data_IF_366151674315
#
_entry.id   IF_366151674315
#
_cell.length_a   1.000
_cell.length_b   1.000
_cell.length_c   1.000
_cell.angle_alpha   90.00
_cell.angle_beta   90.00
_cell.angle_gamma   90.00
#
_symmetry.space_group_name_H-M   'P 1'
#
loop_
_entity.id
_entity.type
_entity.pdbx_description
1 polymer ?
#
# COMPACT_ATOMS: atom_id res chain seq x y z
N UNK A 1 18.59 -12.16 11.95
CA UNK A 1 17.60 -11.81 10.23
C UNK A 1 18.31 -10.78 9.77
N UNK A 2 19.06 -11.24 8.89
CA UNK A 2 19.75 -9.79 7.89
C UNK A 2 18.88 -9.75 7.06
N UNK A 3 18.51 -7.89 7.02
CA UNK A 3 17.80 -7.73 5.80
C UNK A 3 18.44 -7.34 4.54
N UNK A 4 17.48 -8.07 3.51
CA UNK A 4 17.98 -8.33 1.99
C UNK A 4 18.58 -6.37 1.66
N UNK A 5 19.61 -6.73 1.34
CA UNK A 5 20.87 -5.15 0.94
C UNK A 5 19.75 -4.27 0.23
N UNK A 6 19.14 -4.76 -0.54
CA UNK A 6 18.07 -4.62 -1.37
C UNK A 6 16.92 -3.66 -0.91
N UNK A 7 16.30 -3.82 0.55
CA UNK A 7 15.83 -3.64 1.31
C UNK A 7 16.51 -2.04 2.11
N UNK A 8 17.47 -2.31 2.62
CA UNK A 8 18.67 -1.38 3.41
C UNK A 8 18.80 -0.16 2.06
N UNK A 9 19.23 -0.44 1.08
CA UNK A 9 19.40 0.58 -0.14
C UNK A 9 17.72 1.46 -0.30
N UNK A 10 16.93 0.80 -0.46
CA UNK A 10 15.47 1.30 -0.58
C UNK A 10 15.17 2.64 0.53
N UNK A 11 15.56 1.84 1.54
CA UNK A 11 15.63 3.12 3.13
C UNK A 11 16.22 4.01 3.36
N UNK A 12 17.77 3.94 2.11
CA UNK A 12 18.43 4.84 2.30
C UNK A 12 18.23 6.23 1.45
N UNK A 13 17.11 6.09 0.40
CA UNK A 13 16.81 6.69 -0.67
C UNK A 13 16.33 8.22 0.19
N UNK A 14 16.74 9.19 -0.41
CA UNK A 14 16.48 10.66 0.01
C UNK A 14 14.54 10.88 -0.38
N UNK A 15 14.20 11.73 0.46
CA UNK A 15 12.55 12.31 0.37
C UNK A 15 12.19 12.40 -1.26
N UNK A 16 12.91 12.81 -1.88
CA UNK A 16 12.64 13.24 -3.03
C UNK A 16 12.29 11.91 -3.75
N UNK A 17 13.50 10.84 -3.27
CA UNK A 17 13.37 9.66 -4.39
C UNK A 17 12.94 8.43 -4.14
N UNK A 18 12.15 8.55 -2.65
CA UNK A 18 11.09 7.58 -2.40
C UNK A 18 9.69 8.24 -2.32
N UNK A 19 9.51 9.94 -2.92
CA UNK A 19 8.51 10.70 -3.75
C UNK A 19 7.88 10.27 -5.47
N UNK A 20 9.62 10.29 -5.48
CA UNK A 20 8.94 9.98 -7.32
C UNK A 20 8.73 8.15 -7.03
N UNK A 21 8.91 7.32 -6.71
CA UNK A 21 8.84 5.93 -6.46
C UNK A 21 7.50 5.69 -6.11
N UNK A 22 6.99 6.27 -5.25
CA UNK A 22 5.41 6.53 -4.53
C UNK A 22 4.49 6.62 -5.79
N UNK A 23 4.79 7.59 -6.51
CA UNK A 23 3.99 8.08 -7.71
C UNK A 23 4.33 7.55 -8.95
N UNK A 24 5.40 6.50 -9.04
CA UNK A 24 5.18 5.62 -10.25
C UNK A 24 5.15 4.42 -9.78
N UNK A 25 4.29 3.94 -8.83
CA UNK A 25 4.05 2.58 -8.35
C UNK A 25 2.59 2.85 -8.40
N UNK A 26 2.06 4.13 -8.21
CA UNK A 26 0.72 4.65 -9.02
C UNK A 26 0.31 4.97 -9.59
N UNK A 27 0.73 5.43 -10.94
CA UNK A 27 1.31 5.68 -12.39
C UNK A 27 1.04 3.71 -12.38
N UNK A 28 1.79 2.97 -12.10
CA UNK A 28 1.80 1.81 -12.64
C UNK A 28 0.39 1.44 -11.99
N UNK A 29 0.10 1.30 -11.05
CA UNK A 29 -1.29 0.64 -10.63
C UNK A 29 -2.54 1.56 -11.36
N UNK A 30 -2.39 2.49 -11.68
CA UNK A 30 -3.58 2.85 -12.69
C UNK A 30 -3.78 2.88 -13.74
N UNK A 31 -2.39 2.58 -14.67
CA UNK A 31 -2.33 2.02 -15.93
C UNK A 31 -2.86 0.13 -15.73
N UNK A 32 -1.94 -0.36 -14.91
CA UNK A 32 -2.44 -2.04 -14.74
C UNK A 32 -4.22 -2.11 -14.61
N UNK A 33 -4.38 -1.16 -13.65
CA UNK A 33 -6.29 -0.76 -13.92
C UNK A 33 -7.21 -1.14 -15.04
N UNK A 34 -6.62 0.25 -15.78
CA UNK A 34 -6.85 0.83 -17.07
C UNK A 34 -6.93 -0.68 -18.10
N UNK A 35 -5.99 -1.58 -18.05
CA UNK A 35 -5.37 -2.66 -19.02
C UNK A 35 -6.72 -3.75 -18.27
N UNK A 36 -6.69 -4.27 -16.95
CA UNK A 36 -7.59 -4.65 -16.59
C UNK A 36 -9.28 -4.18 -16.95
N UNK A 37 -9.57 -2.99 -16.88
CA UNK A 37 -11.23 -2.71 -16.89
C UNK A 37 -11.36 -2.79 -18.60
N UNK A 38 -9.93 -2.71 -19.38
CA UNK A 38 -10.33 -2.84 -21.12
C UNK A 38 -10.64 -4.43 -21.10
N UNK A 39 -9.93 -5.65 -20.18
CA UNK A 39 -9.91 -6.67 -20.19
C UNK A 39 -11.61 -7.28 -19.45
N UNK A 40 -12.46 -6.45 -19.14
CA UNK A 40 -13.24 -6.77 -18.45
C UNK A 40 -14.81 -6.44 -19.07
N UNK A 41 -14.02 -5.09 -20.04
CA UNK A 41 -14.95 -4.45 -21.12
C UNK A 41 -14.61 -5.77 -21.93
N UNK A 42 -13.61 -6.52 -22.32
CA UNK A 42 -14.00 -7.88 -23.83
C UNK A 42 -14.77 -8.94 -22.69
N UNK A 43 -14.22 -9.36 -21.88
CA UNK A 43 -15.36 -10.32 -21.15
C UNK A 43 -16.81 -10.23 -20.93
N UNK A 44 -17.31 -9.17 -20.94
CA UNK A 44 -18.54 -8.35 -20.88
C UNK A 44 -19.31 -8.70 -22.25
N UNK A 45 -18.36 -8.12 -23.54
CA UNK A 45 -18.56 -7.72 -24.83
C UNK A 45 -18.96 -9.90 -25.27
N UNK A 46 -17.68 -9.99 -24.76
CA UNK A 46 -17.66 -11.58 -25.55
C UNK A 46 -19.26 -12.48 -24.27
N UNK A 47 -19.64 -12.56 -23.02
CA UNK A 47 -20.63 -13.13 -22.65
C UNK A 47 -22.06 -12.52 -23.33
N UNK A 48 -22.04 -11.20 -23.70
CA UNK A 48 -23.22 -10.81 -24.97
C UNK A 48 -23.27 -11.60 -25.96
N UNK A 49 -21.90 -11.66 -26.91
CA UNK A 49 -22.06 -12.52 -28.11
C UNK A 49 -21.86 -13.66 -27.63
N UNK A 50 -22.02 -14.47 -26.62
CA UNK A 50 -22.30 -16.04 -26.85
C UNK A 50 -21.07 -16.56 -26.86
N UNK A 51 -21.18 -18.07 -26.50
CA UNK A 51 -20.09 -18.91 -26.90
C UNK A 51 -19.63 -18.86 -28.30
N UNK A 52 -18.59 -18.73 -28.69
CA UNK A 52 -17.91 -19.13 -29.94
C UNK A 52 -18.17 -20.66 -30.60
N UNK A 53 -18.98 -20.82 -32.28
CA UNK A 53 -19.26 -21.78 -32.70
C UNK A 53 -18.26 -22.84 -32.18
N UNK A 54 -18.95 -24.31 -32.03
CA UNK A 54 -18.57 -25.33 -31.69
C UNK A 54 -17.70 -25.62 -33.29
N UNK A 55 -16.10 -26.09 -33.11
CA UNK A 55 -15.55 -26.78 -33.66
C UNK A 55 -15.14 -27.81 -34.10
N UNK A 56 -15.09 -29.01 -34.59
CA UNK A 56 -14.29 -30.68 -34.19
C UNK A 56 -12.89 -30.20 -34.35
N UNK A 57 -12.04 -30.92 -33.25
CA UNK A 57 -10.58 -30.47 -33.03
C UNK A 57 -9.85 -30.80 -34.15
N UNK A 58 -9.54 -31.72 -34.56
CA UNK A 58 -9.49 -32.12 -35.97
C UNK A 58 -9.35 -30.83 -37.26
N UNK A 59 -10.49 -30.23 -37.37
CA UNK A 59 -10.70 -28.42 -37.87
C UNK A 59 -9.93 -27.43 -37.33
N UNK A 60 -10.10 -27.21 -36.39
CA UNK A 60 -9.51 -26.54 -35.27
C UNK A 60 -8.59 -25.43 -36.32
N UNK A 61 -9.15 -24.13 -36.67
CA UNK A 61 -7.84 -22.98 -36.63
C UNK A 61 -7.61 -21.84 -35.85
N UNK A 62 -6.52 -21.82 -35.04
CA UNK A 62 -6.03 -20.80 -33.96
C UNK A 62 -6.31 -19.28 -34.64
N UNK A 63 -6.47 -19.17 -35.79
CA UNK A 63 -6.38 -17.46 -36.56
C UNK A 63 -8.06 -17.03 -36.33
N UNK A 64 -8.85 -18.42 -36.83
CA UNK A 64 -10.34 -18.09 -36.74
C UNK A 64 -11.27 -18.60 -35.66
N UNK A 65 -10.61 -19.56 -35.12
CA UNK A 65 -11.76 -20.52 -34.57
C UNK A 65 -11.92 -20.33 -32.71
N UNK A 66 -10.93 -18.87 -32.49
CA UNK A 66 -11.02 -18.44 -31.16
C UNK A 66 -11.48 -17.04 -31.04
N UNK A 67 -12.23 -16.49 -29.73
CA UNK A 67 -12.40 -14.80 -29.53
C UNK A 67 -10.71 -14.21 -29.57
N UNK A 68 -11.39 -12.87 -29.04
CA UNK A 68 -9.89 -12.20 -28.86
C UNK A 68 -9.40 -12.36 -27.41
N UNK A 69 -10.73 -12.87 -26.28
CA UNK A 69 -9.81 -13.23 -25.21
C UNK A 69 -9.28 -15.32 -25.53
N UNK A 70 -9.16 -15.31 -26.56
CA UNK A 70 -8.32 -17.24 -26.33
C UNK A 70 -9.84 -17.93 -25.73
N UNK A 71 -11.21 -17.51 -25.80
CA UNK A 71 -12.35 -18.39 -25.93
C UNK A 71 -12.02 -19.30 -26.88
N UNK A 72 -12.52 -20.86 -26.83
CA UNK A 72 -12.78 -21.90 -27.53
C UNK A 72 -13.56 -22.66 -27.45
N UNK A 73 -14.97 -22.83 -28.24
CA UNK A 73 -15.55 -24.47 -28.06
C UNK A 73 -14.94 -25.53 -29.31
N UNK A 74 -14.20 -26.49 -28.31
CA UNK A 74 -14.00 -27.71 -29.72
C UNK A 74 -14.45 -29.00 -29.28
N UNK A 75 -15.02 -29.78 -30.16
CA UNK A 75 -15.81 -30.62 -30.04
C UNK A 75 -14.70 -32.07 -30.31
N UNK A 76 -14.15 -33.21 -29.25
CA UNK A 76 -13.40 -34.41 -29.08
C UNK A 76 -13.97 -34.64 -28.33
N UNK A 77 -13.47 -36.17 -28.45
CA UNK A 77 -13.42 -37.66 -27.81
C UNK A 77 -12.27 -37.58 -26.51
N UNK A 78 -12.49 -37.72 -25.59
CA UNK A 78 -11.55 -37.75 -24.33
C UNK A 78 -10.80 -39.62 -24.53
N UNK A 79 -9.82 -39.67 -24.60
CA UNK A 79 -9.16 -40.89 -24.15
C UNK A 79 -9.07 -40.97 -22.36
N UNK A 80 -9.79 -41.96 -22.01
CA UNK A 80 -9.93 -41.88 -20.90
C UNK A 80 -9.08 -42.82 -19.85
N UNK A 81 -8.61 -43.85 -20.70
CA UNK A 81 -7.22 -44.93 -20.30
C UNK A 81 -6.24 -43.94 -19.95
N UNK A 82 -5.94 -42.83 -20.36
CA UNK A 82 -4.99 -42.06 -21.00
C UNK A 82 -4.93 -41.27 -19.76
N UNK A 83 -6.33 -40.66 -19.10
CA UNK A 83 -6.47 -39.67 -18.60
C UNK A 83 -5.21 -39.76 -17.24
N UNK A 84 -4.49 -38.39 -16.69
CA UNK A 84 -3.18 -38.84 -15.88
C UNK A 84 -3.52 -37.23 -14.71
N UNK A 85 -3.09 -37.77 -13.41
CA UNK A 85 -2.65 -36.36 -12.64
C UNK A 85 -1.58 -36.24 -12.93
N UNK A 86 -0.89 -34.63 -13.51
CA UNK A 86 0.15 -33.91 -13.09
C UNK A 86 0.10 -33.10 -11.72
N UNK A 87 1.83 -33.59 -11.20
CA UNK A 87 2.02 -32.38 -10.16
C UNK A 87 2.81 -31.70 -10.60
N UNK A 88 3.03 -30.54 -10.41
CA UNK A 88 3.88 -29.85 -9.89
C UNK A 88 4.74 -29.55 -9.10
N UNK A 89 5.83 -29.93 -8.35
CA UNK A 89 6.18 -29.20 -6.85
C UNK A 89 6.71 -28.08 -7.14
N UNK A 90 6.46 -27.41 -6.22
CA UNK A 90 6.72 -26.15 -6.06
C UNK A 90 7.25 -25.45 -4.96
N UNK A 91 8.18 -24.20 -4.19
CA UNK A 91 9.11 -24.31 -3.69
C UNK A 91 8.04 -23.80 -2.09
N UNK A 92 6.28 -23.07 -2.46
CA UNK A 92 5.46 -22.64 -2.19
C UNK A 92 4.38 -23.27 -2.19
N UNK A 93 3.97 -24.32 -2.74
CA UNK A 93 3.17 -25.66 -2.84
C UNK A 93 3.34 -26.31 -4.34
N UNK A 94 2.39 -27.29 -4.28
CA UNK A 94 2.82 -27.98 -4.88
C UNK A 94 0.93 -27.94 -6.39
N UNK A 95 1.30 -27.25 -7.17
CA UNK A 95 0.00 -27.03 -8.52
C UNK A 95 -0.31 -28.27 -8.84
N UNK A 96 -1.65 -28.76 -9.37
CA UNK A 96 -2.36 -29.54 -9.73
C UNK A 96 -2.80 -29.84 -10.98
N UNK A 97 -2.92 -30.12 -11.87
CA UNK A 97 -3.47 -30.27 -13.29
C UNK A 97 -3.88 -31.70 -13.39
N UNK A 98 -5.43 -32.00 -14.40
CA UNK A 98 -5.51 -33.28 -14.59
C UNK A 98 -5.60 -32.83 -15.76
N UNK A 99 -5.31 -33.62 -16.73
CA UNK A 99 -4.57 -33.82 -18.15
C UNK A 99 -5.74 -34.79 -18.93
N UNK A 100 -6.45 -34.90 -19.83
CA UNK A 100 -7.76 -35.50 -20.09
C UNK A 100 -6.57 -35.30 -22.11
N UNK A 101 -5.85 -36.42 -22.49
CA UNK A 101 -5.70 -36.13 -24.09
C UNK A 101 -7.18 -36.26 -24.93
N UNK A 102 -7.34 -35.57 -26.12
CA UNK A 102 -8.59 -35.69 -27.03
C UNK A 102 -7.79 -36.24 -28.56
N UNK A 103 -8.69 -37.22 -28.80
CA UNK A 103 -8.92 -37.57 -30.13
C UNK A 103 -10.14 -36.52 -31.18
N UNK A 104 -9.69 -36.73 -32.64
CA UNK A 104 -10.80 -36.26 -33.55
C UNK A 104 -11.89 -37.05 -33.25
N UNK A 105 -13.04 -36.09 -33.54
CA UNK A 105 -14.55 -37.00 -33.20
C UNK A 105 -14.82 -37.91 -34.31
N UNK A 106 -14.26 -38.39 -35.27
CA UNK A 106 -14.25 -39.12 -36.00
C UNK A 106 -13.24 -40.01 -35.38
N UNK A 107 -12.80 -40.23 -35.27
CA UNK A 107 -11.75 -41.55 -34.58
C UNK A 107 -11.99 -42.31 -34.00
N UNK A 108 -11.40 -43.74 -34.25
CA UNK A 108 -11.93 -45.04 -33.70
C UNK A 108 -10.42 -45.74 -33.06
N UNK A 109 -9.49 -44.54 -33.07
CA UNK A 109 -8.00 -44.93 -32.41
C UNK A 109 -8.03 -43.93 -31.25
N UNK A 110 -7.37 -44.77 -29.84
CA UNK A 110 -7.16 -43.67 -28.86
C UNK A 110 -5.48 -43.28 -28.87
N UNK A 111 -4.66 -43.85 -29.87
CA UNK A 111 -3.58 -43.32 -30.20
C UNK A 111 -3.02 -42.04 -31.00
N UNK A 112 -4.32 -41.63 -31.73
CA UNK A 112 -4.16 -40.09 -32.97
C UNK A 112 -4.66 -39.32 -31.88
N UNK A 113 -3.85 -38.53 -30.76
CA UNK A 113 -4.29 -37.84 -30.09
C UNK A 113 -3.66 -36.62 -31.11
N UNK A 114 -5.06 -35.54 -30.96
CA UNK A 114 -4.66 -34.39 -31.90
C UNK A 114 -4.92 -33.12 -30.26
N UNK A 115 -5.01 -33.21 -29.43
CA UNK A 115 -5.03 -32.01 -28.16
C UNK A 115 -5.44 -32.61 -26.88
N UNK A 116 -5.48 -31.83 -25.50
CA UNK A 116 -5.14 -31.90 -24.53
C UNK A 116 -6.11 -30.95 -23.64
N UNK A 117 -7.24 -31.86 -22.80
CA UNK A 117 -7.98 -30.50 -22.17
C UNK A 117 -7.02 -30.93 -20.74
N UNK A 118 -6.66 -29.67 -20.14
CA UNK A 118 -6.32 -29.56 -18.76
C UNK A 118 -7.34 -28.77 -17.44
N UNK A 119 -7.58 -29.77 -16.50
CA UNK A 119 -8.33 -29.32 -15.44
C UNK A 119 -7.87 -28.97 -14.76
N UNK A 120 -7.55 -27.95 -14.32
CA UNK A 120 -6.56 -26.86 -12.49
C UNK A 120 -7.02 -27.39 -11.80
N UNK A 121 -6.90 -27.83 -10.33
CA UNK A 121 -7.05 -28.15 -9.61
C UNK A 121 -6.61 -27.53 -8.24
N UNK A 122 -7.59 -26.51 -7.51
CA UNK A 122 -6.92 -25.98 -6.58
C UNK A 122 -6.53 -26.69 -5.55
N UNK A 123 -7.15 -28.28 -5.44
CA UNK A 123 -6.68 -29.42 -4.25
C UNK A 123 -5.94 -30.21 -4.49
N UNK A 124 -5.22 -30.98 -3.83
CA UNK A 124 -4.82 -32.16 -3.57
C UNK A 124 -5.99 -33.44 -4.18
N UNK A 125 -7.06 -33.02 -3.62
CA UNK A 125 -8.15 -33.81 -3.57
C UNK A 125 -8.59 -33.80 -5.24
N UNK A 126 -8.78 -34.71 -5.48
CA UNK A 126 -9.63 -35.18 -7.02
C UNK A 126 -11.10 -35.09 -7.18
N UNK A 127 -11.91 -34.62 -5.82
CA UNK A 127 -13.00 -34.53 -5.52
C UNK A 127 -13.91 -33.15 -6.63
N UNK A 128 -12.63 -31.95 -6.76
CA UNK A 128 -13.44 -31.31 -7.78
C UNK A 128 -13.63 -31.87 -9.17
N UNK A 129 -12.70 -32.89 -9.43
CA UNK A 129 -12.98 -33.64 -11.09
C UNK A 129 -13.64 -34.73 -10.80
N UNK A 130 -15.16 -34.40 -11.03
CA UNK A 130 -15.92 -35.64 -10.62
C UNK A 130 -16.53 -36.41 -12.73
N UNK A 131 -16.78 -37.23 -12.73
CA UNK A 131 -16.93 -38.12 -13.65
C UNK A 131 -18.31 -37.40 -14.47
N UNK A 132 -19.47 -36.77 -13.82
CA UNK A 132 -20.30 -35.41 -14.18
C UNK A 132 -19.94 -34.37 -14.87
N UNK A 133 -18.56 -33.92 -14.12
CA UNK A 133 -17.94 -33.07 -14.83
C UNK A 133 -16.98 -33.07 -16.04
N UNK A 134 -16.44 -34.35 -16.51
CA UNK A 134 -16.03 -34.68 -17.64
C UNK A 134 -17.12 -35.28 -18.44
N UNK A 135 -18.33 -35.39 -18.28
CA UNK A 135 -19.47 -35.47 -19.08
C UNK A 135 -20.15 -34.32 -19.22
N UNK A 136 -20.46 -32.96 -18.74
CA UNK A 136 -20.76 -31.77 -18.81
C UNK A 136 -20.29 -31.55 -20.54
N UNK A 137 -21.58 -31.20 -21.51
CA UNK A 137 -21.12 -30.84 -22.51
C UNK A 137 -21.21 -32.10 -23.60
N UNK A 138 -21.36 -33.22 -23.12
CA UNK A 138 -21.73 -34.39 -23.89
C UNK A 138 -22.81 -34.46 -24.98
N UNK A 139 -22.24 -34.41 -26.36
CA UNK A 139 -23.47 -34.08 -27.65
C UNK A 139 -23.42 -35.46 -28.16
N UNK A 140 -23.03 -37.00 -27.96
CA UNK A 140 -22.96 -38.22 -28.42
C UNK A 140 -21.64 -38.72 -28.26
N UNK A 141 -21.90 -40.50 -29.16
CA UNK A 141 -20.90 -41.19 -28.90
C UNK A 141 -20.23 -40.93 -30.35
N UNK A 142 -18.73 -41.49 -30.36
CA UNK A 142 -18.01 -41.53 -31.57
C UNK A 142 -17.27 -43.18 -31.02
N UNK A 143 -16.29 -43.29 -32.12
CA UNK A 143 -15.35 -44.51 -32.43
C UNK A 143 -14.53 -44.75 -30.56
N UNK A 144 -14.19 -43.81 -29.95
CA UNK A 144 -13.40 -44.29 -29.19
C UNK A 144 -14.23 -44.25 -27.88
N UNK A 145 -15.48 -43.09 -27.75
CA UNK A 145 -15.98 -42.30 -26.79
C UNK A 145 -16.92 -41.66 -26.69
N UNK A 146 -17.55 -40.80 -25.26
CA UNK A 146 -18.19 -39.52 -25.65
C UNK A 146 -17.94 -38.50 -26.43
N UNK A 147 -18.52 -38.27 -27.58
CA UNK A 147 -17.84 -37.00 -28.07
C UNK A 147 -18.54 -35.36 -27.20
N UNK A 148 -17.47 -34.78 -26.50
CA UNK A 148 -17.76 -33.68 -25.88
C UNK A 148 -17.53 -32.20 -26.36
N UNK A 149 -18.34 -31.17 -25.97
CA UNK A 149 -17.83 -29.82 -26.25
C UNK A 149 -16.84 -29.32 -24.73
N UNK A 150 -15.84 -29.00 -25.34
CA UNK A 150 -15.14 -28.52 -24.25
C UNK A 150 -15.05 -27.09 -24.76
N UNK A 151 -15.53 -26.11 -23.77
CA UNK A 151 -15.72 -24.92 -23.42
C UNK A 151 -14.52 -24.29 -22.49
N UNK A 152 -13.61 -23.13 -22.96
CA UNK A 152 -12.57 -22.68 -22.31
C UNK A 152 -11.46 -21.64 -23.17
N UNK A 153 -10.62 -21.95 -22.57
CA UNK A 153 -9.76 -20.75 -22.90
C UNK A 153 -8.86 -21.98 -24.04
N UNK A 154 -8.35 -20.67 -25.10
CA UNK A 154 -7.13 -21.96 -25.59
C UNK A 154 -5.66 -21.46 -24.77
N UNK A 155 -4.64 -22.38 -24.49
CA UNK A 155 -3.69 -21.97 -23.63
C UNK A 155 -2.92 -22.98 -24.32
N UNK A 156 -1.29 -22.59 -23.51
CA UNK A 156 0.00 -23.59 -24.56
C UNK A 156 0.45 -24.44 -22.95
N UNK A 157 1.00 -25.32 -23.08
CA UNK A 157 1.63 -26.27 -21.51
C UNK A 157 2.15 -25.39 -20.97
N UNK A 158 3.08 -24.63 -21.38
CA UNK A 158 3.77 -23.87 -20.36
C UNK A 158 4.51 -24.34 -19.45
N UNK A 159 4.36 -24.17 -17.85
CA UNK A 159 4.70 -24.95 -16.84
C UNK A 159 4.92 -27.03 -17.05
N UNK A 160 3.74 -27.40 -17.95
CA UNK A 160 3.11 -28.84 -17.86
C UNK A 160 3.88 -29.44 -19.11
N UNK A 161 4.38 -28.87 -19.97
CA UNK A 161 5.44 -29.85 -21.09
C UNK A 161 5.85 -30.36 -21.23
N UNK A 162 6.75 -30.40 -20.33
CA UNK A 162 7.72 -31.33 -19.82
C UNK A 162 7.20 -33.18 -18.95
N UNK A 163 6.29 -32.71 -17.74
CA UNK A 163 5.69 -33.40 -17.56
C UNK A 163 4.74 -34.21 -18.25
N UNK A 164 3.96 -33.55 -19.52
CA UNK A 164 3.27 -33.69 -20.45
C UNK A 164 4.07 -35.02 -21.29
N UNK A 165 5.08 -34.43 -21.93
CA UNK A 165 5.93 -34.61 -22.59
C UNK A 165 6.66 -36.44 -22.45
N UNK A 166 7.16 -36.43 -20.94
CA UNK A 166 7.38 -37.52 -20.53
C UNK A 166 6.31 -38.51 -20.26
N UNK A 167 4.71 -37.49 -19.44
CA UNK A 167 3.90 -39.02 -19.83
C UNK A 167 3.75 -39.84 -21.44
N UNK A 168 3.24 -38.65 -21.96
CA UNK A 168 3.58 -39.54 -23.35
C UNK A 168 4.40 -40.53 -24.24
N UNK A 169 5.66 -40.06 -23.65
CA UNK A 169 6.42 -41.17 -23.94
C UNK A 169 6.80 -42.07 -23.46
N UNK A 170 6.09 -42.44 -21.80
CA UNK A 170 5.97 -43.36 -21.19
C UNK A 170 4.54 -44.40 -21.25
N UNK A 171 3.79 -43.69 -22.11
CA UNK A 171 2.91 -44.18 -22.65
C UNK A 171 2.50 -44.51 -24.19
N UNK A 172 3.92 -44.57 -24.91
CA UNK A 172 4.15 -45.10 -26.10
C UNK A 172 3.42 -44.21 -26.82
N UNK A 173 2.90 -43.12 -26.42
CA UNK A 173 2.42 -41.85 -27.88
C UNK A 173 3.17 -40.96 -28.32
N UNK A 174 2.98 -40.34 -29.76
CA UNK A 174 3.84 -39.41 -29.77
C UNK A 174 3.02 -38.05 -29.68
N UNK A 175 3.78 -36.88 -29.21
CA UNK A 175 2.54 -35.71 -28.79
C UNK A 175 2.87 -35.36 -30.24
N UNK A 176 1.99 -34.34 -30.66
CA UNK A 176 1.15 -33.79 -31.44
C UNK A 176 2.08 -32.67 -31.51
N UNK A 177 3.02 -31.95 -32.44
CA UNK A 177 3.27 -30.64 -32.86
C UNK A 177 2.90 -29.55 -32.67
N UNK A 178 1.43 -29.53 -32.85
CA UNK A 178 0.33 -28.19 -33.20
C UNK A 178 -0.71 -28.93 -32.05
N UNK A 179 -0.44 -29.64 -31.13
CA UNK A 179 -1.71 -29.96 -30.13
C UNK A 179 -2.77 -28.67 -29.55
N UNK A 180 -3.76 -29.18 -29.87
CA UNK A 180 -4.30 -28.27 -29.24
C UNK A 180 -4.98 -28.34 -28.15
N UNK A 181 -4.43 -27.47 -27.05
CA UNK A 181 -4.72 -27.25 -25.51
C UNK A 181 -5.24 -26.23 -25.27
N UNK A 182 -6.52 -27.16 -24.79
CA UNK A 182 -7.74 -26.24 -23.77
C UNK A 182 -7.79 -25.94 -22.61
N UNK A 183 -8.04 -24.88 -21.84
CA UNK A 183 -8.32 -25.10 -20.29
C UNK A 183 -9.87 -25.14 -20.25
N UNK A 184 -10.27 -25.76 -20.03
CA UNK A 184 -11.98 -25.90 -19.88
C UNK A 184 -12.49 -24.97 -18.42
N UNK A 185 -13.77 -24.38 -18.58
CA UNK A 185 -14.34 -23.41 -17.62
C UNK A 185 -15.01 -24.46 -16.55
N UNK A 186 -14.16 -24.45 -15.44
CA UNK A 186 -14.88 -25.66 -14.21
C UNK A 186 -15.74 -25.48 -14.26
N UNK A 187 -16.27 -24.06 -13.50
CA UNK A 187 -17.63 -23.56 -12.77
C UNK A 187 -18.49 -23.11 -13.97
N UNK A 188 -18.02 -22.97 -15.69
CA UNK A 188 -18.90 -22.21 -16.16
C UNK A 188 -18.15 -20.86 -17.12
N UNK A 189 -18.69 -21.01 -18.42
CA UNK A 189 -18.46 -19.98 -19.04
C UNK A 189 -18.68 -18.27 -18.30
N UNK A 190 -19.97 -18.68 -17.68
CA UNK A 190 -20.63 -17.16 -17.39
C UNK A 190 -19.56 -16.60 -15.90
N UNK A 191 -19.12 -17.92 -15.59
CA UNK A 191 -18.47 -17.44 -14.18
C UNK A 191 -16.72 -17.08 -14.52
N UNK A 192 -16.22 -18.00 -15.28
CA UNK A 192 -14.69 -17.45 -15.72
C UNK A 192 -14.72 -16.22 -16.62
N UNK A 193 -15.54 -15.88 -17.13
CA UNK A 193 -15.90 -14.38 -18.02
C UNK A 193 -16.96 -13.53 -17.04
N UNK A 194 -17.05 -13.39 -15.85
CA UNK A 194 -17.52 -12.98 -15.03
C UNK A 194 -16.62 -11.35 -14.62
N UNK A 195 -16.75 -10.38 -14.60
CA UNK A 195 -16.17 -9.17 -14.62
C UNK A 195 -15.66 -9.29 -12.87
N UNK A 196 -14.55 -8.92 -12.03
CA UNK A 196 -14.41 -9.43 -10.60
C UNK A 196 -15.35 -8.72 -10.27
N UNK A 197 -15.46 -9.20 -8.89
CA UNK A 197 -16.82 -9.33 -8.09
C UNK A 197 -16.73 -7.65 -7.56
N UNK A 198 -18.11 -6.75 -7.23
CA UNK A 198 -17.79 -5.63 -6.79
C UNK A 198 -17.53 -5.67 -5.47
N UNK A 199 -15.95 -4.94 -4.86
CA UNK A 199 -15.76 -5.27 -3.43
C UNK A 199 -14.43 -5.96 -3.48
N UNK A 200 -14.08 -7.10 -4.76
CA UNK A 200 -12.67 -7.55 -4.47
C UNK A 200 -11.52 -6.02 -4.55
N UNK A 201 -10.23 -6.69 -3.94
CA UNK A 201 -9.22 -5.70 -3.60
C UNK A 201 -8.52 -5.32 -5.16
N UNK A 202 -8.90 -4.00 -5.58
CA UNK A 202 -8.27 -3.73 -7.12
C UNK A 202 -6.98 -3.64 -7.03
N UNK A 203 -5.97 -3.97 -8.31
CA UNK A 203 -4.90 -3.70 -8.24
C UNK A 203 -4.57 -1.95 -8.53
N UNK A 204 -5.55 -1.49 -8.46
CA UNK A 204 -5.31 0.28 -8.17
C UNK A 204 -5.27 0.48 -6.66
N UNK A 205 -6.35 0.18 -5.94
CA UNK A 205 -6.52 -0.16 -4.81
C UNK A 205 -5.21 -0.27 -4.04
N UNK A 206 -4.82 -1.96 -4.51
CA UNK A 206 -3.34 -2.33 -3.14
C UNK A 206 -2.46 -1.16 -3.84
N UNK A 207 -2.21 -1.36 -4.84
CA UNK A 207 -0.75 -0.26 -5.39
C UNK A 207 -1.04 1.09 -4.80
N UNK A 208 -1.89 1.40 -4.71
CA UNK A 208 -2.46 3.22 -4.17
C UNK A 208 -2.25 3.08 -2.11
N UNK A 209 -2.22 2.11 -1.93
CA UNK A 209 -2.00 1.57 -0.61
C UNK A 209 -0.40 1.58 -0.38
N UNK A 210 0.36 0.76 -1.31
CA UNK A 210 1.56 0.90 -0.62
C UNK A 210 2.06 2.34 -1.40
N UNK A 211 1.65 2.73 -2.78
CA UNK A 211 2.48 4.03 -2.88
C UNK A 211 2.49 5.43 -1.63
N UNK A 212 0.84 5.09 -1.14
CA UNK A 212 0.55 5.69 0.13
C UNK A 212 1.28 5.67 1.10
N UNK A 213 1.89 4.57 2.11
CA UNK A 213 3.04 4.11 2.76
C UNK A 213 4.07 5.15 2.14
N UNK A 214 4.75 4.47 1.03
CA UNK A 214 6.09 5.11 0.67
C UNK A 214 5.61 6.78 0.58
N UNK A 215 4.81 7.32 0.43
CA UNK A 215 4.74 8.66 0.15
C UNK A 215 4.70 9.35 1.50
N UNK A 216 3.94 8.78 1.95
CA UNK A 216 4.12 8.88 3.66
C UNK A 216 5.35 8.91 4.01
N UNK A 217 6.80 7.97 4.23
CA UNK A 217 7.78 7.85 4.46
C UNK A 217 8.94 8.57 4.01
N UNK A 218 8.24 9.25 2.68
CA UNK A 218 9.12 10.27 1.63
C UNK A 218 8.93 11.32 2.82
N UNK A 219 7.91 11.64 3.02
CA UNK A 219 7.43 12.90 3.50
C UNK A 219 7.86 13.04 5.34
N UNK A 220 7.56 12.27 5.57
CA UNK A 220 8.07 11.88 6.74
C UNK A 220 9.85 12.26 7.21
N UNK A 221 10.31 11.67 6.08
CA UNK A 221 11.79 11.63 5.90
C UNK A 221 12.45 13.10 5.57
N UNK A 222 11.23 14.00 4.71
CA UNK A 222 11.55 15.53 4.51
C UNK A 222 11.45 16.02 5.83
N UNK A 223 10.57 16.07 6.69
CA UNK A 223 10.13 16.51 8.14
C UNK A 223 11.44 16.42 8.88
N UNK A 224 11.88 15.07 9.25
CA UNK A 224 12.78 14.67 10.07
C UNK A 224 14.36 14.97 9.21
N UNK A 225 14.94 15.55 8.27
CA UNK A 225 15.67 15.44 7.86
C UNK A 225 16.16 16.60 8.71
N UNK A 226 16.36 17.07 9.93
CA UNK A 226 16.82 18.31 10.83
C UNK A 226 18.18 18.59 9.73
N UNK A 227 18.91 19.67 9.85
CA UNK A 227 19.93 19.93 9.26
C UNK A 227 21.12 19.68 9.86
N UNK A 228 22.22 19.26 9.37
CA UNK A 228 23.64 18.90 9.81
C UNK A 228 23.20 19.78 11.23
N UNK A 229 24.00 19.43 12.29
CA UNK A 229 23.69 19.63 13.48
C UNK A 229 25.59 21.00 13.13
N UNK A 230 25.01 22.10 13.11
CA UNK A 230 25.72 23.26 12.90
C UNK A 230 26.90 23.46 14.26
N UNK A 231 28.01 22.00 14.02
CA UNK A 231 29.04 22.18 15.29
C UNK A 231 29.05 23.74 15.47
N UNK A 232 28.86 24.14 16.46
CA UNK A 232 28.80 25.40 16.65
C UNK A 232 30.36 25.64 16.67
N UNK A 233 30.89 26.45 15.45
CA UNK A 233 32.11 27.49 15.17
C UNK A 233 32.70 27.64 16.54
N UNK A 234 33.56 26.66 17.04
CA UNK A 234 34.63 27.07 18.14
C UNK A 234 34.98 28.68 18.56
N UNK A 235 34.37 29.48 19.46
CA UNK A 235 34.73 30.82 19.26
C UNK A 235 35.80 31.17 18.55
N UNK A 236 36.17 31.69 17.28
CA UNK A 236 37.35 31.98 16.65
C UNK A 236 38.11 32.88 17.78
N UNK A 237 39.48 32.38 18.57
CA UNK A 237 40.43 33.46 19.39
C UNK A 237 40.40 33.99 18.91
N UNK A 238 40.72 35.10 18.75
CA UNK A 238 41.40 36.52 18.45
C UNK A 238 42.25 36.07 19.42
N UNK A 239 43.70 36.08 17.95
CA UNK A 239 44.92 35.88 18.69
C UNK A 239 45.66 37.59 19.30
N UNK A 240 44.80 37.42 20.82
CA UNK A 240 45.87 38.48 21.56
C UNK A 240 47.08 38.40 22.64
N UNK A 241 48.10 39.12 21.69
CA UNK A 241 49.41 38.69 22.34
C UNK A 241 49.55 38.60 23.64
N UNK A 242 50.08 37.73 24.34
CA UNK A 242 50.18 37.49 26.17
C UNK A 242 50.78 38.56 26.44
N UNK A 243 49.96 39.57 27.02
CA UNK A 243 50.20 40.36 28.57
C UNK A 243 51.29 39.36 29.47
N UNK A 244 52.56 39.58 29.60
CA UNK A 244 53.12 38.93 30.89
C UNK A 244 52.69 39.35 32.17
N UNK A 245 51.12 38.41 32.66
CA UNK A 245 50.81 39.05 33.95
C UNK A 245 51.90 37.48 35.03
N UNK A 246 53.21 38.34 35.77
CA UNK A 246 53.83 37.55 36.60
C UNK A 246 52.56 37.65 38.06
N UNK A 247 52.21 36.24 37.94
CA UNK A 247 51.41 35.60 38.95
C UNK A 247 52.24 35.16 39.85
N UNK A 248 52.60 35.19 41.07
CA UNK A 248 52.96 34.31 42.32
C UNK A 248 52.73 33.30 42.41
N UNK A 249 53.59 32.66 42.26
CA UNK A 249 53.67 30.72 42.33
C UNK A 249 53.06 30.53 43.57
N UNK A 250 51.86 30.62 44.24
CA UNK A 250 51.14 29.70 45.73
C UNK A 250 51.21 27.99 45.25
N UNK A 251 51.95 27.65 45.89
CA UNK A 251 52.10 26.03 46.18
C UNK A 251 50.89 25.87 46.07
N UNK A 252 50.80 24.71 45.52
CA UNK A 252 49.39 24.22 45.57
C UNK A 252 49.40 23.01 46.63
N UNK A 253 48.19 23.34 47.53
CA UNK A 253 48.41 22.45 48.54
C UNK A 253 47.75 21.04 48.28
N UNK A 254 48.40 20.12 48.68
CA UNK A 254 47.53 18.86 48.39
C UNK A 254 46.22 18.14 48.98
N UNK A 255 45.20 18.04 47.90
CA UNK A 255 43.71 17.80 48.21
C UNK A 255 43.49 16.80 49.55
N UNK A 256 44.41 16.12 50.11
CA UNK A 256 43.97 15.31 51.16
C UNK A 256 44.19 16.10 52.57
N UNK A 257 44.42 17.27 52.66
CA UNK A 257 43.79 17.96 53.89
C UNK A 257 43.26 18.80 53.87
N UNK A 258 42.13 19.00 52.81
CA UNK A 258 40.82 19.84 52.72
C UNK A 258 40.10 18.94 53.25
N UNK A 259 40.11 17.62 53.48
CA UNK A 259 38.63 16.84 54.24
C UNK A 259 38.76 16.47 55.51
N UNK A 260 39.47 16.83 56.44
CA UNK A 260 39.80 16.53 57.66
C UNK A 260 39.07 17.71 58.18
N UNK A 261 38.29 18.16 59.12
CA UNK A 261 37.10 18.71 59.75
C UNK A 261 38.02 18.76 60.84
N UNK A 262 38.79 19.34 60.91
CA UNK A 262 39.53 19.89 62.64
C UNK A 262 40.48 21.71 62.65
N UNK A 263 39.74 22.03 63.43
CA UNK A 263 40.06 22.98 63.98
C UNK A 263 41.12 23.35 64.83
N UNK A 264 42.27 23.89 64.29
CA UNK A 264 42.90 24.76 65.04
C UNK A 264 42.87 26.31 65.34
N UNK A 265 42.35 26.34 66.77
CA UNK A 265 42.66 27.66 66.91
C UNK A 265 43.38 28.15 67.58
N UNK A 266 44.30 28.65 66.95
CA UNK A 266 45.93 28.97 67.61
C UNK A 266 46.40 29.79 66.36
N UNK A 267 46.37 30.77 65.56
CA UNK A 267 47.52 32.11 65.37
C UNK A 267 46.89 33.55 65.30
N UNK A 268 46.72 33.69 66.52
CA UNK A 268 46.55 35.41 67.10
C UNK A 268 48.29 36.02 66.62
N UNK A 269 47.79 37.25 66.03
CA UNK A 269 49.16 37.94 66.02
C UNK A 269 50.16 37.73 64.44
N UNK A 270 50.31 38.75 63.58
CA UNK A 270 51.52 39.46 63.46
C UNK A 270 50.98 40.77 62.00
N UNK A 271 50.96 41.68 62.53
CA UNK A 271 50.65 43.30 61.61
C UNK A 271 52.02 43.25 60.54
N UNK A 272 51.38 43.60 59.48
CA UNK A 272 51.99 45.37 59.30
C UNK A 272 51.32 45.96 57.63
N UNK A 273 51.40 47.08 57.73
CA UNK A 273 51.42 47.91 57.19
C UNK A 273 50.76 48.22 55.53
N UNK A 274 49.84 49.03 55.51
CA UNK A 274 50.14 49.63 53.74
C UNK A 274 49.05 50.73 54.06
N UNK A 275 50.21 51.93 54.08
CA UNK A 275 49.32 53.03 53.62
C UNK A 275 49.24 53.77 52.89
N UNK A 276 47.87 54.68 53.31
CA UNK A 276 46.83 55.23 51.92
C UNK A 276 47.34 55.76 51.24
N UNK A 277 47.91 56.20 50.10
CA UNK A 277 48.50 57.44 49.48
C UNK A 277 47.13 58.16 48.83
N UNK A 278 46.75 59.48 49.18
CA UNK A 278 45.77 60.39 48.61
C UNK A 278 45.20 60.62 47.52
N UNK A 279 44.37 60.11 46.65
CA UNK A 279 43.92 60.52 45.87
C UNK A 279 43.68 61.86 44.75
N UNK A 280 44.29 62.57 44.36
CA UNK A 280 44.17 63.87 43.99
C UNK A 280 43.26 63.74 42.29
N UNK A 281 42.38 64.57 42.66
CA UNK A 281 41.49 64.46 41.14
C UNK A 281 41.95 65.83 40.12
N UNK A 282 42.83 65.45 39.28
CA UNK A 282 43.20 66.16 38.02
C UNK A 282 42.13 65.86 37.19
N UNK A 283 41.26 66.62 36.55
CA UNK A 283 41.37 67.53 35.06
C UNK A 283 41.03 66.28 33.96
N UNK A 284 39.11 66.17 33.98
CA UNK A 284 38.98 66.18 32.77
C UNK A 284 39.01 66.87 31.35
N UNK A 285 39.88 66.63 30.48
CA UNK A 285 39.90 67.03 29.66
C UNK A 285 38.69 66.16 28.12
N UNK A 286 37.97 67.03 27.49
CA UNK A 286 37.33 66.17 26.61
C UNK A 286 37.47 65.98 25.30
N UNK A 287 38.40 65.19 24.91
CA UNK A 287 38.74 65.09 23.32
C UNK A 287 37.81 64.94 22.62
N UNK A 288 37.31 65.03 21.53
CA UNK A 288 36.89 64.52 19.84
C UNK A 288 37.00 63.49 19.35
N UNK A 289 35.40 63.25 19.24
CA UNK A 289 35.18 63.02 18.14
C UNK A 289 35.62 62.20 17.36
N UNK A 290 35.52 60.84 17.08
CA UNK A 290 35.48 59.59 16.10
C UNK A 290 34.75 59.09 15.98
N UNK A 291 33.74 59.05 14.90
CA UNK A 291 32.99 58.41 14.11
C UNK A 291 33.07 57.35 13.32
N UNK A 292 34.03 56.83 13.72
CA UNK A 292 34.61 55.62 12.23
C UNK A 292 34.58 53.87 13.08
N UNK A 293 33.14 54.23 13.93
CA UNK A 293 32.79 52.61 14.08
C UNK A 293 31.72 52.11 13.99
N UNK A 294 31.46 51.51 12.50
CA UNK A 294 31.04 50.42 12.04
C UNK A 294 29.93 49.91 12.48
N UNK A 295 28.94 50.08 12.08
CA UNK A 295 27.30 49.74 12.82
C UNK A 295 27.34 48.55 11.69
N UNK A 296 27.83 47.90 11.16
CA UNK A 296 27.87 46.60 10.12
C UNK A 296 27.70 45.22 11.09
N UNK A 297 25.80 45.59 11.53
CA UNK A 297 25.54 44.35 12.60
C UNK A 297 24.25 43.70 12.83
N UNK A 298 23.16 44.59 11.97
CA UNK A 298 22.17 43.89 11.98
C UNK A 298 21.74 42.81 11.44
N UNK A 299 22.09 41.80 11.32
CA UNK A 299 21.96 40.46 10.74
C UNK A 299 20.10 40.62 10.76
N UNK A 300 19.60 40.64 9.56
CA UNK A 300 18.48 40.64 9.29
C UNK A 300 17.79 39.06 9.78
N UNK A 301 16.78 38.85 10.08
CA UNK A 301 16.27 37.95 10.56
C UNK A 301 15.83 37.47 9.18
N UNK A 302 16.97 36.48 9.08
CA UNK A 302 16.64 35.65 7.78
C UNK A 302 15.21 34.91 7.80
N UNK A 303 14.18 35.11 6.92
CA UNK A 303 13.02 34.67 6.82
C UNK A 303 12.82 33.17 7.00
N UNK A 304 13.23 32.64 7.80
CA UNK A 304 12.85 31.25 8.19
C UNK A 304 11.48 30.37 7.37
N UNK A 305 11.82 30.29 6.70
CA UNK A 305 10.52 29.40 5.54
C UNK A 305 9.95 28.66 6.51
N UNK A 306 9.16 28.76 7.22
CA UNK A 306 8.80 28.24 8.56
C UNK A 306 8.20 26.70 8.55
N UNK A 307 9.03 25.52 9.35
CA UNK A 307 8.60 24.46 9.19
C UNK A 307 7.06 23.99 9.50
N UNK A 308 6.74 24.81 10.58
CA UNK A 308 5.22 24.88 10.12
C UNK A 308 4.38 24.87 8.68
N UNK A 309 5.01 25.87 7.79
CA UNK A 309 3.68 26.04 6.42
C UNK A 309 3.97 24.67 5.59
N UNK A 310 5.55 23.75 5.79
CA UNK A 310 5.33 22.30 5.45
C UNK A 310 4.80 21.65 5.78
N UNK A 311 4.56 21.49 7.17
CA UNK A 311 3.95 20.32 7.58
C UNK A 311 2.40 20.64 7.53
N UNK A 312 1.69 22.17 7.56
CA UNK A 312 0.36 22.14 6.64
C UNK A 312 0.29 22.11 5.33
N UNK A 313 1.00 22.03 4.75
CA UNK A 313 1.48 21.48 3.16
C UNK A 313 1.12 19.71 2.89
N UNK A 314 2.22 19.29 4.15
CA UNK A 314 2.09 17.97 4.31
C UNK A 314 0.93 16.97 4.74
N UNK A 315 0.10 17.34 5.40
CA UNK A 315 -0.57 17.03 6.35
C UNK A 315 -1.81 17.40 5.43
N UNK A 316 -2.11 18.32 4.83
CA UNK A 316 -3.59 18.90 3.97
C UNK A 316 -2.95 18.06 2.63
N UNK A 317 -2.10 17.68 1.71
CA UNK A 317 -1.78 17.10 1.04
C UNK A 317 -1.83 15.71 0.79
N UNK A 318 -1.59 15.21 2.19
CA UNK A 318 -2.29 13.77 2.40
C UNK A 318 -3.09 13.65 2.65
N UNK A 319 -4.44 14.58 3.43
CA UNK A 319 -6.15 14.67 3.18
C UNK A 319 -6.33 14.48 2.12
N UNK A 320 -5.95 14.98 1.16
CA UNK A 320 -5.88 15.41 -0.28
C UNK A 320 -6.00 14.52 -1.20
N UNK A 321 -4.69 13.28 -1.36
CA UNK A 321 -4.44 12.51 -1.71
C UNK A 321 -5.54 11.17 -1.00
N UNK A 322 -5.73 11.07 0.33
CA UNK A 322 -6.52 10.30 0.25
C UNK A 322 -8.18 10.50 -0.19
N UNK A 323 -8.81 11.75 -0.04
CA UNK A 323 -10.21 12.04 -0.31
C UNK A 323 -10.24 11.77 -1.94
N UNK A 324 -9.05 12.30 -2.61
CA UNK A 324 -9.27 12.15 -3.95
C UNK A 324 -9.15 10.67 -4.64
N UNK A 325 -8.57 9.52 -4.07
CA UNK A 325 -8.51 8.36 -3.84
C UNK A 325 -9.56 7.23 -3.03
N UNK A 326 -9.92 7.97 -2.33
CA UNK A 326 -11.24 7.40 -1.99
C UNK A 326 -12.46 8.26 -3.22
N UNK A 327 -12.51 9.36 -2.92
CA UNK A 327 -13.71 9.73 -4.00
C UNK A 327 -13.64 8.78 -5.54
N UNK A 328 -12.48 9.38 -6.14
CA UNK A 328 -12.24 8.27 -7.17
C UNK A 328 -12.47 6.52 -7.41
N UNK A 329 -11.88 5.50 -6.25
CA UNK A 329 -12.45 4.50 -6.16
C UNK A 329 -14.19 4.17 -6.14
N UNK A 330 -14.70 5.63 -5.13
CA UNK A 330 -16.79 5.62 -5.42
C UNK A 330 -16.66 6.29 -6.59
N UNK A 331 -16.26 6.94 -7.50
CA UNK A 331 -16.40 7.34 -8.74
C UNK A 331 -16.58 5.98 -9.77
N UNK A 332 -15.28 5.29 -9.95
CA UNK A 332 -14.78 4.07 -10.40
C UNK A 332 -16.01 3.04 -10.34
N UNK A 333 -16.71 2.78 -8.97
CA UNK A 333 -17.64 2.35 -8.74
C UNK A 333 -19.26 2.57 -8.69
N UNK A 334 -18.81 4.28 -9.11
CA UNK A 334 -20.86 4.82 -9.16
C UNK A 334 -21.02 4.64 -10.72
N UNK A 335 -19.81 4.42 -11.67
CA UNK A 335 -20.52 4.17 -13.02
C UNK A 335 -21.15 2.97 -13.19
N UNK A 336 -22.87 3.68 -13.47
CA UNK A 336 -24.05 1.91 -13.00
C UNK A 336 -23.57 0.97 -14.10
N UNK A 337 -22.75 0.33 -13.94
CA UNK A 337 -23.13 -1.36 -14.84
C UNK A 337 -24.44 -1.70 -14.34
N UNK A 338 -25.73 -1.82 -14.65
CA UNK A 338 -26.38 -2.61 -14.42
C UNK A 338 -25.69 -4.02 -14.74
N UNK A 339 -24.60 -4.33 -13.87
CA UNK A 339 -24.87 -6.19 -13.59
C UNK A 339 -25.58 -6.18 -12.27
N UNK A 340 -26.89 -6.85 -12.77
CA UNK A 340 -27.34 -7.70 -11.66
C UNK A 340 -26.79 -8.26 -10.58
N UNK A 341 -25.84 -8.09 -10.00
CA UNK A 341 -25.05 -8.07 -8.36
C UNK A 341 -26.01 -8.74 -7.71
N UNK A 342 -26.10 -10.63 -7.66
CA UNK A 342 -26.48 -11.46 -6.75
C UNK A 342 -25.99 -11.06 -5.82
N UNK A 343 -26.42 -9.84 -4.86
CA UNK A 343 -26.80 -9.49 -3.64
C UNK A 343 -26.58 -11.27 -2.78
N UNK A 344 -25.74 -11.22 -1.99
CA UNK A 344 -25.21 -12.63 -0.93
C UNK A 344 -26.69 -12.29 -0.16
N UNK A 345 -27.40 -13.81 0.52
CA UNK A 345 -28.73 -13.48 1.18
C UNK A 345 -28.45 -12.63 2.38
N UNK A 346 -27.10 -12.46 2.84
CA UNK A 346 -26.46 -12.13 3.81
C UNK A 346 -26.73 -10.22 4.03
N UNK A 347 -26.32 -10.16 2.68
CA UNK A 347 -26.38 -8.51 2.54
C UNK A 347 -28.15 -8.20 2.88
N UNK A 348 -29.13 -8.67 1.50
CA UNK A 348 -30.20 -8.46 1.47
C UNK A 348 -30.69 -8.49 3.53
N UNK A 349 -30.58 -9.70 3.86
CA UNK A 349 -31.03 -9.23 4.95
C UNK A 349 -30.49 -8.40 6.28
N UNK A 350 -29.34 -8.06 5.74
CA UNK A 350 -28.80 -7.10 6.86
C UNK A 350 -29.24 -5.35 6.61
N UNK A 351 -29.97 -5.46 4.87
CA UNK A 351 -30.22 -4.29 4.39
C UNK A 351 -31.88 -4.40 5.24
N UNK A 352 -32.12 -5.40 5.01
CA UNK A 352 -33.79 -5.49 5.53
C UNK A 352 -33.86 -5.22 6.88
N UNK A 353 -32.60 -5.77 7.99
CA UNK A 353 -33.00 -5.47 8.96
C UNK A 353 -32.41 -4.26 9.63
N UNK A 354 -31.42 -3.10 8.78
CA UNK A 354 -31.40 -2.10 9.06
C UNK A 354 -32.18 -1.13 8.77
N UNK A 355 -33.21 -1.28 7.21
CA UNK A 355 -34.16 -0.76 7.13
C UNK A 355 -35.27 -0.99 8.20
N UNK A 356 -35.01 -1.95 9.33
CA UNK A 356 -36.47 -1.90 10.34
C UNK A 356 -36.10 -1.46 11.45
N UNK A 357 -34.88 -0.99 11.99
CA UNK A 357 -34.21 -0.85 13.06
C UNK A 357 -34.39 0.82 12.56
N UNK A 358 -34.53 1.53 11.97
CA UNK A 358 -34.01 3.04 11.87
C UNK A 358 -35.60 3.36 11.38
N UNK A 359 -36.22 4.40 12.09
CA UNK A 359 -37.26 4.87 11.97
C UNK A 359 -37.22 5.66 10.91
N UNK A 360 -38.41 5.46 9.65
CA UNK A 360 -38.24 6.18 8.73
C UNK A 360 -38.15 7.83 8.61
N UNK A 361 -37.75 8.56 7.87
CA UNK A 361 -37.25 10.02 8.04
C UNK A 361 -39.09 11.04 8.14
N UNK A 362 -39.18 11.10 9.55
CA UNK A 362 -40.41 12.00 9.68
C UNK A 362 -40.75 13.18 8.45
N UNK A 363 -41.91 12.51 7.87
CA UNK A 363 -42.29 13.74 6.36
C UNK A 363 -42.98 14.89 6.70
N UNK A 364 -43.11 14.93 8.04
CA UNK A 364 -42.90 16.91 8.39
C UNK A 364 -41.98 17.40 8.94
N UNK A 365 -40.58 17.14 8.59
CA UNK A 365 -39.27 17.35 8.48
C UNK A 365 -38.58 18.63 7.91
N UNK A 366 -38.45 19.88 8.90
CA UNK A 366 -37.60 21.12 8.15
C UNK A 366 -36.46 20.71 7.31
N UNK A 367 -36.62 21.88 6.04
CA UNK A 367 -35.82 21.22 5.10
C UNK A 367 -33.89 21.73 5.35
N UNK A 368 -33.86 22.41 6.55
CA UNK A 368 -32.49 22.74 7.54
C UNK A 368 -32.17 21.43 8.06
N UNK A 369 -32.72 20.16 8.54
CA UNK A 369 -32.73 19.28 9.47
C UNK A 369 -31.74 18.44 8.36
N UNK A 370 -30.23 18.12 8.51
CA UNK A 370 -29.82 16.74 7.45
C UNK A 370 -30.33 15.53 7.84
N UNK A 371 -30.84 14.69 6.83
CA UNK A 371 -31.36 13.40 6.91
C UNK A 371 -30.06 12.65 7.07
N UNK A 372 -29.80 12.11 7.67
CA UNK A 372 -28.69 10.87 8.30
C UNK A 372 -29.05 9.33 8.49
N UNK A 373 -30.65 9.20 7.96
CA UNK A 373 -31.21 7.86 8.38
C UNK A 373 -31.07 7.06 7.35
N UNK A 374 -30.25 7.49 5.84
CA UNK A 374 -29.77 6.67 4.75
C UNK A 374 -28.04 6.48 5.92
N UNK A 375 -27.10 7.14 6.32
CA UNK A 375 -26.01 6.72 6.52
C UNK A 375 -26.17 6.20 8.11
N UNK A 376 -26.54 5.75 8.43
CA UNK A 376 -27.17 5.33 9.90
C UNK A 376 -27.54 3.70 9.16
N UNK A 377 -28.16 3.59 8.50
CA UNK A 377 -29.01 2.20 7.89
C UNK A 377 -27.98 1.80 7.20
N UNK A 378 -26.88 2.33 6.80
CA UNK A 378 -25.50 1.97 6.07
C UNK A 378 -24.58 1.54 6.81
N UNK A 379 -24.41 2.27 7.87
CA UNK A 379 -23.52 2.01 9.39
C UNK A 379 -23.85 0.90 9.66
N UNK A 380 -25.71 0.62 9.89
CA UNK A 380 -26.02 -0.35 11.07
C UNK A 380 -25.96 -2.07 9.73
N UNK A 381 -26.25 -1.98 8.90
CA UNK A 381 -26.22 -2.81 7.74
C UNK A 381 -24.08 -3.37 7.82
N UNK A 382 -23.38 -2.33 7.35
CA UNK A 382 -22.20 -2.44 7.74
C UNK A 382 -21.49 -3.71 8.67
N UNK A 383 -21.95 -3.07 10.37
CA UNK A 383 -22.10 -3.40 11.51
C UNK A 383 -22.57 -4.68 11.42
N UNK A 384 -23.64 -5.22 11.06
CA UNK A 384 -24.82 -6.67 10.89
C UNK A 384 -23.40 -7.73 9.81
N UNK A 385 -23.22 -6.75 8.89
CA UNK A 385 -22.21 -8.00 7.97
C UNK A 385 -20.60 -8.13 8.78
N UNK A 386 -20.11 -7.16 9.26
CA UNK A 386 -18.77 -7.12 10.29
C UNK A 386 -19.51 -8.38 11.34
N UNK A 387 -20.30 -8.63 12.34
CA UNK A 387 -20.59 -9.02 13.25
C UNK A 387 -21.27 -10.83 12.32
N UNK A 388 -21.42 -10.78 11.38
CA UNK A 388 -21.17 -12.49 10.45
C UNK A 388 -20.31 -12.53 10.41
N UNK A 389 -19.17 -11.98 10.20
CA UNK A 389 -17.74 -12.48 9.73
C UNK A 389 -17.23 -11.96 8.70
N UNK A 390 -18.21 -11.18 7.96
CA UNK A 390 -17.83 -10.34 6.86
C UNK A 390 -16.13 -9.56 7.28
N UNK A 391 -15.21 -9.69 7.02
CA UNK A 391 -13.63 -9.08 6.67
C UNK A 391 -13.75 -7.53 6.06
N UNK A 392 -14.50 -7.72 5.09
CA UNK A 392 -14.68 -5.98 4.10
C UNK A 392 -15.46 -5.27 5.08
N UNK A 393 -16.56 -5.48 5.40
CA UNK A 393 -17.37 -5.03 6.41
C UNK A 393 -16.71 -4.24 7.29
N UNK A 394 -16.09 -5.08 8.45
CA UNK A 394 -14.94 -5.03 9.30
C UNK A 394 -14.18 -3.74 9.23
N UNK A 395 -13.60 -4.23 8.07
CA UNK A 395 -12.25 -3.35 7.78
C UNK A 395 -12.75 -1.84 7.43
N UNK A 396 -13.60 -1.89 7.03
CA UNK A 396 -14.73 -0.45 6.59
C UNK A 396 -14.82 -0.15 7.37
N UNK A 397 -15.66 -0.18 8.78
CA UNK A 397 -15.81 0.05 10.16
C UNK A 397 -14.70 0.49 10.46
N UNK A 398 -14.16 -0.44 10.76
CA UNK A 398 -12.33 0.16 11.32
C UNK A 398 -11.98 1.53 10.88
N UNK A 399 -11.45 1.29 9.08
CA UNK A 399 -10.92 2.71 8.34
C UNK A 399 -12.19 4.38 9.28
N UNK A 400 -13.11 3.80 8.71
CA UNK A 400 -14.03 4.78 9.99
C UNK A 400 -14.28 5.02 10.79
N UNK A 401 -13.99 4.34 11.83
CA UNK A 401 -13.69 4.82 12.96
C UNK A 401 -12.56 5.43 13.36
N UNK A 402 -11.54 4.54 12.61
CA UNK A 402 -10.03 5.31 12.47
C UNK A 402 -10.00 6.60 12.15
N UNK A 403 -10.43 7.11 11.19
CA UNK A 403 -10.31 8.27 10.81
C UNK A 403 -11.01 9.37 11.86
N UNK A 404 -12.27 8.91 12.23
CA UNK A 404 -13.00 9.72 13.12
C UNK A 404 -12.03 9.74 14.08
N UNK A 405 -11.30 8.75 15.44
CA UNK A 405 -10.58 9.27 16.21
C UNK A 405 -9.83 9.54 15.81
N UNK A 406 -8.94 9.46 14.30
CA UNK A 406 -7.61 10.56 14.48
C UNK A 406 -7.96 11.72 14.42
N UNK A 407 -9.38 12.33 13.37
CA UNK A 407 -9.83 13.22 13.24
C UNK A 407 -10.16 13.95 14.68
N UNK A 408 -10.66 13.27 16.02
CA UNK A 408 -10.98 13.85 16.96
C UNK A 408 -9.79 14.09 18.14
N UNK A 409 -8.71 13.27 18.06
CA UNK A 409 -7.93 13.45 18.77
C UNK A 409 -6.58 13.73 18.09
N UNK A 410 -6.03 13.62 17.01
CA UNK A 410 -4.85 14.48 16.25
C UNK A 410 -5.28 15.96 16.03
N UNK A 411 -6.26 16.22 15.69
CA UNK A 411 -6.86 17.79 15.38
C UNK A 411 -6.71 18.78 16.73
N UNK A 412 -7.45 17.94 18.09
CA UNK A 412 -7.28 18.95 19.32
C UNK A 412 -5.47 18.56 19.78
N UNK A 413 -5.20 17.46 19.95
CA UNK A 413 -3.89 17.33 20.45
C UNK A 413 -3.07 18.27 19.30
N UNK A 414 -2.72 18.95 17.67
CA UNK A 414 -2.42 19.73 17.24
C UNK A 414 -2.82 21.06 17.63
N UNK A 415 -4.32 21.56 17.92
CA UNK A 415 -4.56 22.85 18.16
C UNK A 415 -3.63 23.02 19.82
N UNK A 416 -3.52 21.83 20.94
CA UNK A 416 -2.77 22.22 22.10
C UNK A 416 -1.63 22.07 21.62
N UNK A 417 -0.55 21.18 20.70
CA UNK A 417 0.87 21.69 21.13
C UNK A 417 0.65 23.16 19.90
N UNK A 418 0.37 23.48 19.37
CA UNK A 418 0.13 24.78 18.36
C UNK A 418 -0.10 25.81 19.55
N UNK A 419 -0.86 25.72 20.56
CA UNK A 419 -1.20 26.41 21.78
C UNK A 419 0.16 26.63 22.97
N UNK A 420 0.45 25.53 23.03
CA UNK A 420 1.79 25.95 23.96
C UNK A 420 2.62 26.26 23.08
N UNK A 421 3.29 26.19 22.19
CA UNK A 421 4.26 26.66 21.00
C UNK A 421 4.14 27.97 20.48
N UNK A 422 3.21 28.54 20.77
CA UNK A 422 2.24 30.23 20.41
C UNK A 422 3.98 30.92 21.40
N UNK A 423 4.33 32.10 21.24
CA UNK A 423 5.58 32.59 22.24
C UNK A 423 4.56 32.75 22.86
N UNK A 424 4.55 33.10 24.08
CA UNK A 424 3.46 33.87 24.90
C UNK A 424 4.43 35.47 24.91
N UNK A 425 3.70 36.56 24.53
CA UNK A 425 3.84 37.68 24.07
C UNK A 425 3.87 38.31 25.46
N UNK A 426 4.75 38.26 26.40
CA UNK A 426 4.33 39.06 27.48
C UNK A 426 4.50 40.30 27.02
N UNK A 427 3.18 41.07 26.83
CA UNK A 427 3.15 42.62 27.03
C UNK A 427 3.82 43.09 28.15
N UNK A 428 5.06 43.38 27.63
CA UNK A 428 6.17 44.13 29.16
C UNK A 428 5.26 44.89 29.65
N UNK A 429 5.35 45.01 30.75
CA UNK A 429 4.95 46.43 31.59
C UNK A 429 5.06 47.91 30.60
N UNK A 430 4.33 48.17 30.24
CA UNK A 430 4.99 49.95 29.77
C UNK A 430 4.65 50.27 31.20
N UNK A 431 5.56 50.57 31.85
CA UNK A 431 5.94 51.48 33.30
C UNK A 431 5.10 52.63 32.64
N UNK A 432 4.30 52.58 34.37
CA UNK A 432 3.93 53.95 34.38
C UNK A 432 3.76 54.67 35.47
N UNK A 433 5.01 55.80 35.65
CA UNK A 433 5.54 56.24 36.81
C UNK A 433 6.15 55.20 37.91
#
# INVERSE_FOLDING_TARGET
MAWPKTVYRFVRLGPLGLGAISVAILALGYYLQVAQNDRDGLKVAALAAGPPASVAIEQFNRDRDMTQLREVVVQAQPVRELAQRLTLHKNAGDDHVFMLPLVATGSSTETDIVGIAYFPSATDAFDDITPALLMTGMIGFGGVGSMINYNGELGGMGQWDELTAEFFADAGLIMPANAVIVWPYMEGRDVALAPAAAGELTIFGLLSKIAGVIGLLALAKLVFTNKPDEVPEAPEIADVPPIPVEMPVTKAMPLWKQRSGFLDDSATELSQDFELAPIEPADIEPDVLDPTHDSSGLREPRRWFGVRKVLIGLVGGMFVLGLVSTVSDLIAKSTPVETVAVQSFEELLAEGVAAAIIPDADPDRHWTDIDVSFVAEWVVAKWLLALSGDTDALMTLLMIGGSIFAVSIMVPMYLMVRRSLLPRTRIGGMGLS
#
